data_IF_593044055436
#
_entry.id   IF_593044055436
#
_cell.length_a   1.000
_cell.length_b   1.000
_cell.length_c   1.000
_cell.angle_alpha   90.00
_cell.angle_beta   90.00
_cell.angle_gamma   90.00
#
_symmetry.space_group_name_H-M   'P 1'
#
loop_
_entity.id
_entity.type
_entity.pdbx_description
1 polymer ?
#
# COMPACT_ATOMS: atom_id res chain seq x y z
N UNK A 1 -10.76 21.09 -4.25
CA UNK A 1 -9.26 20.83 -4.98
C UNK A 1 -8.36 21.88 -3.97
N UNK A 2 -7.75 21.80 -3.35
CA UNK A 2 -6.34 22.43 -2.94
C UNK A 2 -4.81 22.61 -4.04
N UNK A 3 -4.17 23.77 -4.02
CA UNK A 3 -3.19 24.06 -4.72
C UNK A 3 -1.85 24.28 -4.13
N UNK A 4 -0.95 23.75 -4.08
CA UNK A 4 0.20 23.55 -3.28
C UNK A 4 1.50 23.98 -4.97
N UNK A 5 2.10 25.45 -4.60
CA UNK A 5 3.09 25.37 -6.14
C UNK A 5 3.39 24.33 -6.87
N UNK A 6 1.91 24.68 -7.71
CA UNK A 6 1.78 24.17 -8.94
C UNK A 6 0.65 22.30 -8.83
N UNK A 7 1.32 22.22 -7.55
CA UNK A 7 0.70 20.86 -7.08
C UNK A 7 -1.16 20.76 -7.38
N UNK A 8 -1.65 20.27 -7.63
CA UNK A 8 -3.05 19.64 -7.18
C UNK A 8 -3.41 18.78 -6.28
N UNK A 9 -4.06 18.92 -5.14
CA UNK A 9 -4.41 17.82 -4.25
C UNK A 9 -5.89 17.96 -4.13
N UNK A 10 -6.56 16.72 -4.62
CA UNK A 10 -7.73 16.62 -4.45
C UNK A 10 -8.64 16.52 -2.77
N UNK A 11 -9.38 17.13 -2.71
CA UNK A 11 -9.64 16.92 -0.86
C UNK A 11 -11.29 16.42 -1.03
N UNK A 12 -11.93 15.81 -1.78
CA UNK A 12 -13.12 15.31 -1.71
C UNK A 12 -13.21 14.22 -0.77
N UNK A 13 -11.76 13.49 -0.90
CA UNK A 13 -12.00 12.15 -0.14
C UNK A 13 -11.60 12.19 1.11
N UNK A 14 -12.31 10.84 2.33
CA UNK A 14 -12.33 11.37 3.54
C UNK A 14 -10.78 11.35 3.96
N UNK A 15 -10.31 10.27 3.12
CA UNK A 15 -9.00 10.48 4.18
C UNK A 15 -7.88 10.30 2.64
N UNK A 16 -6.89 10.87 2.89
CA UNK A 16 -5.62 11.18 1.98
C UNK A 16 -4.49 10.89 2.65
N UNK A 17 -3.40 9.85 1.93
CA UNK A 17 -2.08 10.21 2.48
C UNK A 17 -1.00 10.48 1.62
N UNK A 18 -0.42 11.61 2.25
CA UNK A 18 0.60 12.25 1.41
C UNK A 18 2.22 11.46 1.84
N UNK A 19 2.93 10.84 0.38
CA UNK A 19 3.89 10.33 0.95
C UNK A 19 4.95 11.33 -0.42
N UNK A 20 6.08 10.62 -0.45
CA UNK A 20 7.12 11.33 -0.92
C UNK A 20 8.51 11.37 -0.22
N UNK A 21 9.45 11.09 -0.92
CA UNK A 21 11.36 11.26 -0.95
C UNK A 21 11.04 12.55 0.62
N UNK A 22 12.50 12.36 1.16
CA UNK A 22 12.82 13.14 1.79
C UNK A 22 13.09 14.67 0.92
N UNK A 23 12.71 16.07 1.36
CA UNK A 23 12.85 17.10 1.05
C UNK A 23 12.07 16.94 -0.09
N UNK A 24 10.90 16.23 -0.43
CA UNK A 24 9.55 16.71 -1.42
C UNK A 24 8.22 17.55 -1.20
N UNK A 25 8.45 18.14 -0.10
CA UNK A 25 7.64 19.52 0.16
C UNK A 25 6.88 18.82 1.45
N UNK A 26 6.74 17.29 1.93
CA UNK A 26 5.80 17.17 2.48
C UNK A 26 4.24 17.72 3.66
N UNK A 27 5.88 18.03 4.29
CA UNK A 27 5.50 19.07 5.80
C UNK A 27 4.94 20.49 5.25
N UNK A 28 5.85 21.06 4.47
CA UNK A 28 5.10 22.51 3.90
C UNK A 28 3.78 22.66 3.14
N UNK A 29 3.34 21.53 2.46
CA UNK A 29 2.06 20.92 2.20
C UNK A 29 1.08 21.50 3.17
N UNK A 30 1.04 20.31 4.16
CA UNK A 30 1.01 20.06 5.36
C UNK A 30 0.25 22.05 6.10
N UNK A 31 1.49 22.34 6.31
CA UNK A 31 1.42 23.93 6.67
C UNK A 31 -0.02 24.77 5.62
N UNK A 32 0.84 24.49 4.27
CA UNK A 32 0.12 25.41 3.36
C UNK A 32 -1.45 24.89 3.40
N UNK A 33 -1.58 23.72 3.58
CA UNK A 33 -3.38 22.66 3.58
C UNK A 33 -3.60 23.76 4.89
N UNK A 34 -3.44 23.12 6.29
CA UNK A 34 -3.96 24.09 7.37
C UNK A 34 -4.11 25.73 7.23
N UNK A 35 -2.99 26.22 6.77
CA UNK A 35 -3.46 27.76 6.54
C UNK A 35 -4.69 28.34 5.51
N UNK A 36 -4.63 27.24 4.07
CA UNK A 36 -5.89 27.64 3.63
C UNK A 36 -7.04 27.47 3.90
N UNK A 37 -7.42 26.14 5.44
CA UNK A 37 -8.22 25.68 5.54
C UNK A 37 -9.20 26.72 6.74
N UNK A 38 -7.52 27.87 7.40
CA UNK A 38 -8.18 28.04 8.48
C UNK A 38 -8.66 27.56 10.18
N UNK A 39 -9.58 28.02 10.49
CA UNK A 39 -10.68 27.45 11.21
C UNK A 39 -11.22 25.67 11.61
N UNK A 40 -11.20 25.50 10.06
CA UNK A 40 -11.49 23.98 9.86
C UNK A 40 -9.99 22.85 9.12
N UNK A 41 -8.95 22.95 9.58
CA UNK A 41 -7.80 22.85 9.51
C UNK A 41 -7.40 22.67 10.88
N UNK A 42 -7.36 21.19 11.35
CA UNK A 42 -6.43 21.07 12.63
C UNK A 42 -5.04 20.31 12.32
N UNK A 43 -3.92 21.08 12.27
CA UNK A 43 -2.95 20.84 12.11
C UNK A 43 -2.14 19.92 13.74
N UNK A 44 -1.64 18.94 13.37
CA UNK A 44 -0.75 18.40 14.63
C UNK A 44 0.52 17.69 14.10
N UNK A 45 1.01 18.54 14.68
CA UNK A 45 2.61 17.74 14.56
C UNK A 45 3.11 17.23 16.21
N UNK A 46 3.12 16.04 16.23
CA UNK A 46 3.19 15.19 17.48
C UNK A 46 4.48 15.24 17.98
N UNK A 47 5.56 15.29 17.46
CA UNK A 47 6.86 15.53 17.72
C UNK A 47 7.05 16.89 18.14
N UNK A 48 6.91 17.98 17.79
CA UNK A 48 6.76 19.23 18.58
C UNK A 48 5.69 19.39 19.90
N UNK A 49 4.58 18.75 19.71
CA UNK A 49 4.03 18.82 20.93
C UNK A 49 4.16 17.81 21.90
N UNK A 50 4.84 16.39 21.68
CA UNK A 50 5.50 15.71 22.81
C UNK A 50 6.25 16.61 23.58
N UNK A 51 7.25 17.18 22.66
CA UNK A 51 9.08 18.07 23.24
C UNK A 51 8.47 19.19 23.88
N UNK A 52 7.34 19.96 23.58
CA UNK A 52 6.68 21.06 24.06
C UNK A 52 6.24 20.66 25.60
N UNK A 53 5.35 19.53 25.49
CA UNK A 53 4.96 18.73 26.65
C UNK A 53 5.61 18.33 27.90
N UNK A 54 6.72 17.72 27.17
CA UNK A 54 7.69 16.86 28.24
C UNK A 54 8.23 18.46 29.03
N UNK A 55 8.74 19.04 27.93
CA UNK A 55 9.87 20.39 28.29
C UNK A 55 9.46 21.13 29.70
N UNK A 56 7.81 21.15 29.61
CA UNK A 56 6.85 21.99 30.34
C UNK A 56 6.66 20.91 31.72
N UNK A 57 6.64 19.91 31.54
CA UNK A 57 6.15 18.45 32.70
C UNK A 57 7.76 18.67 33.36
N UNK A 58 8.42 18.67 32.73
CA UNK A 58 9.91 17.86 33.50
C UNK A 58 10.62 19.48 33.96
N UNK A 59 9.84 20.64 33.93
CA UNK A 59 10.74 21.91 34.41
C UNK A 59 9.96 22.28 36.02
N UNK A 60 8.55 21.28 35.94
CA UNK A 60 7.91 21.78 37.64
C UNK A 60 7.56 20.42 38.18
N UNK A 61 7.43 20.15 39.61
CA UNK A 61 7.02 18.86 40.24
C UNK A 61 6.04 19.22 41.44
N UNK A 62 5.50 20.45 41.15
CA UNK A 62 4.34 20.78 41.37
C UNK A 62 2.40 19.80 40.66
N UNK A 63 2.85 19.25 40.22
CA UNK A 63 1.91 18.52 39.27
C UNK A 63 1.01 17.50 40.18
N UNK A 64 1.52 16.95 41.40
CA UNK A 64 0.72 16.48 41.75
C UNK A 64 -0.56 16.64 42.71
N UNK A 65 -0.27 18.18 42.87
CA UNK A 65 -0.93 18.81 43.57
C UNK A 65 -1.79 19.81 42.80
N UNK A 66 -1.10 20.02 41.51
CA UNK A 66 -2.80 20.62 40.61
C UNK A 66 -3.44 19.39 40.31
N UNK A 67 -2.89 18.16 40.31
CA UNK A 67 -3.91 16.77 39.92
C UNK A 67 -5.01 16.67 40.67
N UNK A 68 -4.99 16.87 42.03
CA UNK A 68 -5.83 17.01 42.97
C UNK A 68 -6.92 18.46 42.96
N UNK A 69 -6.50 19.34 41.95
CA UNK A 69 -7.06 20.32 42.19
C UNK A 69 -8.33 20.12 41.03
N UNK A 70 -7.86 19.64 39.65
CA UNK A 70 -8.31 19.58 38.24
C UNK A 70 -8.88 18.45 38.32
N UNK A 71 -9.98 17.73 38.24
CA UNK A 71 -10.30 16.32 38.37
C UNK A 71 -10.21 15.17 37.07
N UNK A 72 -10.27 14.19 37.02
CA UNK A 72 -10.32 13.45 35.86
C UNK A 72 -11.22 14.09 34.45
N UNK A 73 -10.72 14.13 33.20
CA UNK A 73 -11.44 14.80 32.25
C UNK A 73 -11.37 13.15 31.18
N UNK A 74 -10.53 12.57 31.56
CA UNK A 74 -10.86 11.27 30.68
C UNK A 74 -10.20 9.77 30.74
N UNK A 75 -9.84 9.16 29.74
CA UNK A 75 -10.59 8.90 28.68
C UNK A 75 -12.01 7.92 29.15
N UNK A 76 -12.70 8.25 27.93
CA UNK A 76 -13.93 7.07 28.40
C UNK A 76 -13.74 5.64 28.18
N UNK A 77 -14.52 4.64 28.23
CA UNK A 77 -14.15 3.42 27.71
C UNK A 77 -13.72 3.03 26.55
N UNK A 78 -14.44 3.90 25.47
CA UNK A 78 -14.08 3.79 24.00
C UNK A 78 -12.65 4.28 24.05
N UNK A 79 -12.45 5.63 24.35
CA UNK A 79 -10.95 6.11 24.14
C UNK A 79 -9.98 5.42 24.51
N UNK A 80 -10.25 4.85 25.63
CA UNK A 80 -8.96 4.00 26.70
C UNK A 80 -8.68 2.56 25.19
N UNK A 81 -10.18 2.08 25.37
CA UNK A 81 -9.97 0.75 24.10
C UNK A 81 -9.15 1.23 22.85
N UNK A 82 -9.16 2.48 22.52
CA UNK A 82 -8.78 2.66 21.10
C UNK A 82 -6.94 3.39 21.88
N UNK A 83 -6.70 3.97 22.70
CA UNK A 83 -5.20 4.46 23.15
C UNK A 83 -4.76 2.77 23.29
N UNK A 84 -4.95 1.61 24.16
CA UNK A 84 -4.69 0.41 24.73
C UNK A 84 -4.07 -0.16 23.04
N UNK A 85 -5.17 -0.04 22.39
CA UNK A 85 -4.55 -0.61 20.98
C UNK A 85 -3.83 0.07 20.10
N UNK A 86 -4.10 1.30 20.12
CA UNK A 86 -2.89 2.04 19.64
C UNK A 86 -1.67 1.92 19.89
N UNK A 87 -1.19 1.88 21.25
CA UNK A 87 0.01 1.56 21.84
C UNK A 87 0.29 0.07 22.19
N UNK A 88 -0.73 -0.80 22.31
CA UNK A 88 -0.63 -2.03 22.03
C UNK A 88 -0.05 -2.68 23.67
N UNK A 89 -0.67 -2.26 24.85
CA UNK A 89 -0.33 -2.31 26.02
C UNK A 89 -2.22 -2.02 26.39
N UNK A 90 -2.24 -3.22 27.63
CA UNK A 90 -3.83 -3.34 28.56
C UNK A 90 -3.05 -2.53 29.70
N UNK A 91 -3.38 -1.72 29.86
CA UNK A 91 -3.69 -0.52 30.76
C UNK A 91 -4.35 -1.04 32.24
N UNK A 92 -4.09 -1.26 33.25
CA UNK A 92 -5.05 -1.40 34.69
C UNK A 92 -6.06 -0.24 34.59
N UNK A 93 -5.40 1.14 34.73
CA UNK A 93 -5.90 2.27 34.83
C UNK A 93 -5.38 3.62 33.59
N UNK A 94 -6.39 4.05 33.37
CA UNK A 94 -5.71 5.35 32.27
C UNK A 94 -6.59 6.35 32.92
N UNK A 95 -5.97 7.66 33.34
CA UNK A 95 -6.74 8.37 33.71
C UNK A 95 -5.79 9.94 33.08
N UNK A 96 -6.77 11.26 32.63
CA UNK A 96 -5.99 12.23 31.63
C UNK A 96 -6.99 13.36 32.19
N UNK A 97 -6.12 14.55 32.47
CA UNK A 97 -5.86 15.38 33.11
C UNK A 97 -5.74 16.62 32.18
N UNK A 98 -6.25 17.82 32.38
CA UNK A 98 -5.84 18.96 32.20
C UNK A 98 -5.77 19.96 32.90
N UNK A 99 -4.53 20.24 32.83
CA UNK A 99 -3.91 20.93 34.26
C UNK A 99 -3.81 22.33 33.48
N UNK A 100 -4.21 23.61 33.86
CA UNK A 100 -3.80 24.88 33.72
C UNK A 100 -3.11 25.32 33.98
N UNK A 101 -2.50 26.11 32.96
CA UNK A 101 -0.92 26.91 33.65
C UNK A 101 -1.23 28.39 32.71
N UNK A 102 -0.48 29.34 33.93
CA UNK A 102 -0.45 30.90 33.58
C UNK A 102 0.15 31.58 32.25
N UNK A 103 -0.07 31.85 31.36
CA UNK A 103 0.99 32.42 30.25
C UNK A 103 1.79 33.23 30.57
N UNK A 104 2.70 33.26 31.50
CA UNK A 104 3.96 34.25 31.91
C UNK A 104 4.84 33.16 32.20
N UNK A 105 4.90 31.80 31.57
CA UNK A 105 6.16 30.70 31.32
C UNK A 105 6.47 30.76 29.55
N UNK A 106 6.21 31.64 29.39
CA UNK A 106 5.98 31.99 27.61
C UNK A 106 7.15 31.10 26.52
N UNK A 107 6.79 30.13 27.16
CA UNK A 107 7.49 28.82 25.62
C UNK A 107 6.27 27.58 25.51
N UNK A 108 5.50 28.27 25.38
CA UNK A 108 4.01 27.16 25.27
C UNK A 108 3.44 27.84 24.40
N UNK A 109 3.49 29.46 23.82
CA UNK A 109 2.06 30.24 23.90
C UNK A 109 1.73 30.46 22.05
N UNK A 110 2.19 29.13 21.06
CA UNK A 110 1.72 28.80 19.45
C UNK A 110 1.59 27.54 19.38
N UNK A 111 0.31 26.55 20.03
CA UNK A 111 -0.28 25.29 19.43
C UNK A 111 -0.92 24.82 19.75
N UNK A 112 -1.79 25.43 21.21
CA UNK A 112 -3.07 25.26 21.66
C UNK A 112 -4.45 25.83 21.65
N UNK A 113 -4.18 27.02 20.65
CA UNK A 113 -5.41 28.11 19.92
C UNK A 113 -5.57 28.97 21.24
N UNK A 114 -4.66 29.73 21.20
CA UNK A 114 -4.99 31.46 21.27
C UNK A 114 -6.06 31.66 22.43
N UNK A 115 -6.08 31.26 23.73
CA UNK A 115 -6.53 31.55 24.88
C UNK A 115 -5.59 32.04 26.06
N UNK A 116 -6.07 32.57 27.21
CA UNK A 116 -5.49 33.08 28.00
C UNK A 116 -5.27 32.12 28.90
N UNK A 117 -5.39 31.34 29.15
CA UNK A 117 -5.51 30.05 30.00
C UNK A 117 -4.80 28.71 28.93
N UNK A 118 -3.96 27.89 29.01
CA UNK A 118 -3.40 27.01 28.32
C UNK A 118 -3.54 25.49 29.33
N UNK A 119 -4.38 25.05 28.52
CA UNK A 119 -4.60 23.32 29.50
C UNK A 119 -3.67 22.54 28.62
N UNK A 120 -2.64 21.83 30.08
CA UNK A 120 -1.78 20.99 29.91
C UNK A 120 -1.95 19.86 29.73
N UNK A 121 -2.71 19.07 28.86
CA UNK A 121 -2.48 17.51 29.17
C UNK A 121 -1.41 16.58 29.77
N UNK A 122 -2.15 15.89 31.05
CA UNK A 122 -1.33 15.11 31.65
C UNK A 122 -1.65 14.15 31.88
N UNK A 123 -1.20 12.43 32.09
CA UNK A 123 -1.48 11.44 32.09
C UNK A 123 -1.03 10.16 33.26
N UNK A 124 -1.67 9.93 33.57
CA UNK A 124 -1.54 8.40 35.03
C UNK A 124 -2.16 7.57 34.21
N UNK A 125 -1.31 5.85 34.18
CA UNK A 125 -1.42 5.15 33.93
C UNK A 125 -1.03 4.00 35.25
N UNK A 126 -1.53 2.73 35.14
CA UNK A 126 -1.10 1.80 35.66
C UNK A 126 -1.01 0.77 34.29
N UNK A 127 0.08 0.12 35.09
CA UNK A 127 0.64 -1.01 34.03
C UNK A 127 1.57 -2.37 34.93
N UNK A 128 0.80 -3.28 34.82
CA UNK A 128 0.97 -4.41 35.12
C UNK A 128 1.87 -4.42 36.66
N UNK A 129 1.05 -3.60 37.84
CA UNK A 129 1.10 -3.22 38.79
C UNK A 129 1.98 -1.86 39.65
N UNK A 130 2.09 -1.64 38.15
CA UNK A 130 3.50 -0.36 38.22
C UNK A 130 2.85 1.16 37.87
N UNK A 131 2.85 1.50 38.72
CA UNK A 131 1.55 3.42 38.26
C UNK A 131 2.99 4.22 37.84
N UNK A 132 3.10 5.04 36.60
CA UNK A 132 3.50 6.35 35.96
C UNK A 132 2.72 7.36 35.15
N UNK A 133 3.49 8.55 35.04
CA UNK A 133 2.97 9.15 34.58
C UNK A 133 3.12 9.66 33.36
N UNK A 134 3.11 10.56 32.53
CA UNK A 134 3.41 11.48 31.27
C UNK A 134 5.37 11.79 31.04
N UNK A 135 5.78 11.59 32.18
CA UNK A 135 6.88 12.11 32.33
C UNK A 135 7.50 11.06 31.70
N UNK A 136 7.13 9.78 32.29
CA UNK A 136 7.96 8.31 32.50
C UNK A 136 7.81 7.66 31.09
N UNK A 137 6.50 8.20 30.07
CA UNK A 137 6.13 7.21 29.37
C UNK A 137 7.29 7.55 28.04
N UNK A 138 7.51 6.37 27.24
CA UNK A 138 8.07 6.95 26.46
C UNK A 138 7.59 7.32 25.29
N UNK A 139 7.80 8.26 23.73
CA UNK A 139 7.54 9.24 22.95
C UNK A 139 6.98 8.25 22.46
N UNK A 140 6.41 7.63 22.02
CA UNK A 140 5.34 6.73 21.09
C UNK A 140 3.82 6.55 21.90
N UNK A 141 4.02 6.17 23.43
CA UNK A 141 3.35 6.15 24.30
C UNK A 141 2.41 7.62 24.57
N UNK A 142 3.54 8.11 24.96
CA UNK A 142 3.02 9.53 24.95
C UNK A 142 2.31 10.43 23.60
N UNK A 143 2.68 10.11 22.66
CA UNK A 143 2.30 10.77 21.56
C UNK A 143 0.85 9.93 21.23
N UNK A 144 0.58 9.02 20.81
CA UNK A 144 -0.80 8.42 21.42
C UNK A 144 -1.94 8.87 21.83
N UNK A 145 -1.53 8.81 23.29
CA UNK A 145 -2.08 10.01 24.74
C UNK A 145 -2.56 11.17 24.20
N UNK A 146 -1.28 12.20 23.82
CA UNK A 146 -1.98 13.16 23.21
C UNK A 146 -2.33 13.24 22.45
N UNK A 147 -2.45 12.27 20.80
CA UNK A 147 -3.40 12.79 20.07
C UNK A 147 -5.11 12.37 20.21
N UNK A 148 -5.21 11.08 21.41
CA UNK A 148 -6.46 11.13 21.44
C UNK A 148 -6.92 12.33 22.23
N UNK A 149 -6.05 12.48 22.83
CA UNK A 149 -6.31 14.00 24.01
C UNK A 149 -7.07 15.07 22.82
N UNK A 150 -6.22 15.50 22.45
CA UNK A 150 -6.63 16.30 21.40
C UNK A 150 -7.69 16.35 20.50
N UNK A 151 -8.14 15.33 19.85
CA UNK A 151 -9.30 14.64 19.30
C UNK A 151 -10.24 14.95 20.22
N UNK A 152 -10.67 14.61 21.44
CA UNK A 152 -11.64 15.01 22.51
C UNK A 152 -11.72 16.31 22.97
N UNK A 153 -10.77 17.01 22.33
CA UNK A 153 -10.81 18.70 23.13
C UNK A 153 -11.43 19.06 21.55
N UNK A 154 -11.72 18.74 20.90
CA UNK A 154 -12.18 19.04 19.50
C UNK A 154 -13.61 18.05 19.42
N UNK A 155 -14.11 17.24 19.96
CA UNK A 155 -15.40 16.47 19.50
C UNK A 155 -16.74 16.84 19.21
N UNK A 156 -16.30 18.26 19.56
CA UNK A 156 -17.97 18.64 19.14
C UNK A 156 -18.32 19.63 18.10
N UNK A 157 -16.78 19.78 17.22
CA UNK A 157 -16.87 20.44 16.10
C UNK A 157 -17.29 19.62 14.60
N UNK A 158 -17.80 19.67 13.76
CA UNK A 158 -18.27 19.06 12.65
C UNK A 158 -17.61 19.54 11.35
N UNK A 159 -16.90 19.02 10.52
CA UNK A 159 -16.61 19.44 9.50
C UNK A 159 -15.13 20.41 9.44
N UNK A 160 -14.20 19.50 10.27
CA UNK A 160 -12.72 19.43 10.69
C UNK A 160 -11.88 18.74 9.35
N UNK A 161 -11.58 19.16 8.80
CA UNK A 161 -9.72 18.58 8.30
C UNK A 161 -8.75 18.52 9.02
N UNK A 162 -8.56 16.89 9.63
CA UNK A 162 -7.21 16.56 10.68
C UNK A 162 -6.43 16.60 10.10
N UNK A 163 -5.34 17.07 10.06
CA UNK A 163 -3.86 17.08 9.41
C UNK A 163 -2.77 16.46 10.42
N UNK A 164 -2.27 15.33 9.85
CA UNK A 164 -1.43 14.98 11.12
C UNK A 164 -0.05 14.96 10.12
N UNK A 165 1.10 15.52 10.73
CA UNK A 165 2.54 15.31 9.85
C UNK A 165 3.01 14.03 10.42
N UNK A 166 3.35 12.95 9.98
CA UNK A 166 4.12 11.69 10.76
C UNK A 166 3.69 11.06 11.66
N UNK A 167 2.55 10.96 12.01
CA UNK A 167 1.82 10.60 13.19
C UNK A 167 2.28 8.86 13.90
N UNK A 168 2.61 8.13 12.38
CA UNK A 168 3.37 6.78 12.80
C UNK A 168 5.05 6.71 12.96
N UNK A 169 5.42 7.89 13.32
CA UNK A 169 7.42 7.98 13.52
C UNK A 169 7.81 7.05 14.22
N UNK A 170 7.38 7.14 16.12
CA UNK A 170 7.13 6.97 17.28
C UNK A 170 6.75 5.55 17.51
N UNK A 171 6.13 5.04 16.78
CA UNK A 171 4.82 3.81 16.78
C UNK A 171 5.66 2.11 16.20
N UNK A 172 5.89 1.17 16.41
CA UNK A 172 5.95 -0.22 16.14
C UNK A 172 5.06 -0.23 14.80
N UNK A 173 5.23 -1.10 13.73
CA UNK A 173 4.72 -1.22 12.72
C UNK A 173 2.99 -1.77 13.00
N UNK A 174 2.78 -2.49 13.95
CA UNK A 174 1.52 -2.76 14.24
C UNK A 174 0.51 -1.81 15.05
N UNK A 175 1.83 -0.70 15.98
CA UNK A 175 0.74 0.24 16.51
C UNK A 175 0.46 1.30 15.45
N UNK A 176 1.56 1.48 14.17
CA UNK A 176 0.88 2.78 13.22
C UNK A 176 0.19 1.71 12.53
N UNK A 177 -0.41 0.89 12.35
CA UNK A 177 -1.78 0.22 11.50
C UNK A 177 -3.09 0.06 12.55
N UNK A 178 -2.81 0.29 13.58
CA UNK A 178 -3.97 0.03 14.54
C UNK A 178 -4.42 1.46 14.76
N UNK A 179 -3.30 2.61 15.09
CA UNK A 179 -3.70 3.92 15.30
C UNK A 179 -4.51 4.30 14.01
N UNK A 180 -4.02 4.46 12.91
CA UNK A 180 -4.81 4.65 11.39
C UNK A 180 -6.15 4.06 11.37
N UNK A 181 -6.18 3.30 11.81
CA UNK A 181 -7.54 2.52 11.50
C UNK A 181 -8.53 2.85 12.62
N UNK A 182 -8.05 3.46 13.68
CA UNK A 182 -8.88 3.92 14.57
C UNK A 182 -8.98 5.56 14.58
N UNK A 183 -7.99 6.40 13.97
CA UNK A 183 -7.85 7.73 12.92
C UNK A 183 -9.29 7.51 12.18
N UNK A 184 -8.99 7.04 11.51
CA UNK A 184 -10.70 6.93 10.31
C UNK A 184 -11.68 6.84 10.68
N UNK A 185 -11.69 5.89 11.90
CA UNK A 185 -12.89 5.74 12.81
C UNK A 185 -13.46 6.50 13.03
N UNK A 186 -12.80 7.37 13.60
CA UNK A 186 -13.34 8.32 14.83
C UNK A 186 -12.90 9.53 14.05
N UNK A 187 -12.58 9.62 12.69
CA UNK A 187 -12.88 10.64 11.54
C UNK A 187 -14.24 10.93 10.80
N UNK A 188 -14.54 9.50 10.91
CA UNK A 188 -15.68 8.84 9.84
C UNK A 188 -17.02 9.18 10.69
N UNK A 189 -17.12 8.70 11.97
CA UNK A 189 -17.76 8.57 13.30
C UNK A 189 -18.11 10.34 13.24
N UNK A 190 -17.46 11.27 12.97
CA UNK A 190 -17.23 12.80 13.55
C UNK A 190 -17.99 13.64 12.43
N UNK A 191 -17.53 12.81 10.49
CA UNK A 191 -17.93 13.52 9.25
C UNK A 191 -16.85 14.21 9.30
N UNK A 192 -15.51 14.30 9.81
CA UNK A 192 -14.25 14.46 9.51
C UNK A 192 -13.55 14.39 8.47
N UNK A 193 -12.82 15.42 7.67
CA UNK A 193 -11.73 14.68 6.73
C UNK A 193 -10.04 14.89 7.57
N UNK A 194 -9.34 13.52 6.62
CA UNK A 194 -8.19 13.30 7.38
C UNK A 194 -6.91 13.30 6.28
N UNK A 195 -6.35 14.38 6.44
CA UNK A 195 -4.71 14.13 5.68
C UNK A 195 -3.62 13.93 6.78
N UNK A 196 -3.07 12.60 6.06
CA UNK A 196 -1.42 12.13 6.93
C UNK A 196 -0.60 12.06 5.75
N UNK A 197 0.30 12.90 6.37
CA UNK A 197 1.96 12.42 5.93
C UNK A 197 2.63 11.23 6.31
N UNK A 198 2.92 10.44 5.70
CA UNK A 198 3.56 9.35 6.32
C UNK A 198 4.77 8.46 5.51
N UNK A 199 5.59 7.74 6.05
CA UNK A 199 6.38 7.33 5.46
C UNK A 199 6.55 5.62 5.46
N UNK A 200 5.83 5.09 6.35
CA UNK A 200 5.47 3.37 6.90
C UNK A 200 5.14 3.02 5.37
N UNK A 201 5.88 2.31 4.90
CA UNK A 201 5.45 1.81 3.67
C UNK A 201 4.24 0.41 4.22
N UNK A 202 3.89 0.16 4.94
CA UNK A 202 2.43 -0.67 5.20
C UNK A 202 1.33 0.87 5.22
N UNK A 203 1.56 1.87 5.50
CA UNK A 203 0.55 2.98 5.63
C UNK A 203 0.40 3.42 3.89
N UNK A 204 1.27 3.25 3.29
CA UNK A 204 1.27 3.62 1.81
C UNK A 204 0.67 2.90 1.07
N UNK A 205 1.36 1.68 1.25
CA UNK A 205 0.45 0.13 0.61
C UNK A 205 -1.21 -0.13 0.67
N UNK A 206 -1.23 0.46 2.29
CA UNK A 206 -2.62 0.18 2.45
C UNK A 206 -3.67 1.78 1.60
N UNK A 207 -2.81 2.87 1.70
CA UNK A 207 -3.39 3.66 1.17
C UNK A 207 -3.36 3.99 -0.86
N UNK A 208 -2.84 3.02 -1.23
CA UNK A 208 -2.50 2.66 -2.56
C UNK A 208 -3.42 1.69 -3.00
N UNK A 209 -3.81 0.69 -2.04
CA UNK A 209 -4.99 0.13 -2.00
C UNK A 209 -5.97 0.33 -1.90
N UNK A 210 -6.51 1.84 -1.22
CA UNK A 210 -7.92 2.34 -1.01
C UNK A 210 -7.58 3.67 -2.46
N UNK A 211 -7.22 3.90 -3.04
CA UNK A 211 -7.01 4.94 -4.35
C UNK A 211 -6.68 6.19 -3.26
N UNK A 212 -5.86 6.10 -2.06
CA UNK A 212 -6.49 7.45 -1.31
C UNK A 212 -5.20 8.14 -0.83
N UNK A 213 -3.86 7.43 -1.80
CA UNK A 213 -3.07 7.83 -1.62
C UNK A 213 -2.19 8.73 -2.59
N UNK A 214 -1.41 10.03 -2.22
CA UNK A 214 -1.26 11.02 -3.13
C UNK A 214 0.55 11.24 -2.92
N UNK A 215 1.30 11.20 -4.15
CA UNK A 215 2.81 11.28 -4.34
C UNK A 215 3.11 12.44 -4.68
N UNK A 216 3.84 13.17 -3.79
CA UNK A 216 4.69 15.02 -3.88
C UNK A 216 6.08 14.76 -3.93
N UNK A 217 6.30 15.12 -5.35
CA UNK A 217 7.66 14.72 -6.07
C UNK A 217 8.13 16.12 -6.63
N UNK A 218 9.13 16.20 -6.36
CA UNK A 218 10.19 18.14 -6.87
C UNK A 218 10.34 17.48 -8.34
N UNK A 219 10.07 17.99 -9.07
CA UNK A 219 10.43 18.05 -10.90
C UNK A 219 12.00 18.50 -10.85
N UNK A 220 12.91 18.62 -12.35
CA UNK A 220 14.10 19.24 -12.65
C UNK A 220 14.30 20.35 -12.27
N UNK A 221 12.80 21.24 -12.25
CA UNK A 221 12.88 23.05 -12.29
C UNK A 221 12.37 23.17 -10.65
N UNK A 222 13.27 22.43 -10.06
CA UNK A 222 12.71 22.68 -8.49
C UNK A 222 11.06 22.66 -8.11
N UNK A 223 10.27 22.75 -9.00
CA UNK A 223 8.85 22.90 -8.75
C UNK A 223 8.03 21.72 -7.90
N UNK A 224 6.91 21.31 -6.78
CA UNK A 224 6.31 20.41 -6.70
C UNK A 224 5.47 20.34 -7.01
N UNK A 225 5.54 18.57 -7.57
CA UNK A 225 4.05 18.13 -8.16
C UNK A 225 3.32 17.47 -7.22
N UNK A 226 2.61 17.14 -7.20
CA UNK A 226 1.30 15.92 -6.87
C UNK A 226 0.94 14.68 -8.00
N UNK A 227 0.99 13.12 -7.21
CA UNK A 227 0.52 12.68 -8.49
C UNK A 227 -0.66 11.85 -7.91
N UNK A 228 -1.95 11.72 -7.99
CA UNK A 228 -2.68 10.64 -7.59
C UNK A 228 -1.96 9.11 -7.71
N UNK A 229 -2.54 8.10 -7.09
CA UNK A 229 -2.77 6.78 -7.05
C UNK A 229 -3.59 6.01 -8.09
N UNK A 230 -4.46 7.27 -8.24
CA UNK A 230 -5.74 6.93 -9.22
C UNK A 230 -5.01 7.17 -10.99
N UNK A 231 -4.42 8.28 -10.58
CA UNK A 231 -3.66 8.38 -12.01
C UNK A 231 -2.73 7.70 -12.54
N UNK A 232 -2.17 7.15 -11.65
CA UNK A 232 -1.34 6.25 -12.09
C UNK A 232 -0.47 5.54 -10.73
N UNK A 233 -1.12 4.17 -11.37
CA UNK A 233 -0.37 2.99 -10.08
C UNK A 233 0.62 2.68 -9.53
N UNK A 234 1.91 3.07 -10.55
CA UNK A 234 3.20 2.87 -10.97
C UNK A 234 3.91 3.54 -9.50
N UNK A 235 3.25 4.85 -9.04
CA UNK A 235 3.25 5.35 -7.84
C UNK A 235 4.09 4.85 -6.63
N UNK A 236 3.58 3.74 -6.40
CA UNK A 236 3.86 2.67 -5.17
C UNK A 236 5.49 2.44 -5.36
N UNK A 237 6.10 2.21 -6.17
CA UNK A 237 7.24 1.43 -6.76
C UNK A 237 8.14 2.38 -6.48
N UNK A 238 7.86 3.88 -6.37
CA UNK A 238 8.91 5.05 -6.15
C UNK A 238 9.31 4.97 -4.38
N UNK A 239 8.53 4.44 -3.68
CA UNK A 239 8.49 4.80 -2.29
C UNK A 239 8.68 3.43 -1.06
N UNK A 240 7.65 2.47 -2.05
CA UNK A 240 7.39 1.11 -0.73
C UNK A 240 8.60 0.03 -0.93
N UNK A 241 9.37 0.65 -1.67
CA UNK A 241 10.91 -0.41 -1.86
C UNK A 241 9.76 -1.52 -2.79
N UNK A 242 10.48 -2.46 -3.33
CA UNK A 242 10.14 -3.93 -4.48
C UNK A 242 9.42 -4.37 -3.82
N UNK A 243 8.20 -4.79 -4.49
CA UNK A 243 7.47 -5.31 -3.73
C UNK A 243 7.13 -6.61 -3.79
N UNK A 244 7.25 -7.04 -2.17
CA UNK A 244 7.31 -8.59 -1.93
C UNK A 244 6.68 -9.74 -2.75
N UNK A 245 7.40 -10.25 -3.20
CA UNK A 245 7.12 -11.62 -3.68
C UNK A 245 5.95 -12.59 -2.70
N UNK A 246 4.48 -12.42 -3.05
CA UNK A 246 3.89 -13.06 -2.94
C UNK A 246 3.15 -14.30 -2.88
N UNK A 247 4.25 -14.43 -4.59
CA UNK A 247 3.50 -15.45 -5.38
C UNK A 247 4.74 -16.27 -6.10
N UNK A 248 4.90 -17.38 -6.49
CA UNK A 248 5.73 -17.88 -7.12
C UNK A 248 4.66 -18.88 -7.98
N UNK A 249 4.90 -18.44 -9.35
CA UNK A 249 3.99 -19.50 -10.44
C UNK A 249 5.34 -20.26 -11.23
N UNK A 250 5.56 -21.96 -11.56
CA UNK A 250 6.63 -22.47 -12.33
C UNK A 250 5.52 -22.67 -12.95
N UNK A 251 5.93 -22.89 -14.56
CA UNK A 251 6.05 -22.74 -16.35
C UNK A 251 6.74 -23.38 -16.87
N UNK A 252 6.14 -24.34 -17.28
CA UNK A 252 6.86 -25.50 -18.52
C UNK A 252 8.11 -25.08 -19.00
N UNK A 253 8.06 -23.54 -20.09
CA UNK A 253 9.28 -23.08 -20.54
C UNK A 253 9.20 -21.39 -20.57
N UNK A 254 9.97 -21.14 -21.56
CA UNK A 254 9.43 -19.74 -22.33
C UNK A 254 8.38 -18.92 -23.13
N UNK A 255 7.86 -20.05 -23.65
CA UNK A 255 6.33 -19.69 -24.24
C UNK A 255 5.13 -19.70 -23.44
N UNK A 256 5.24 -20.64 -22.55
CA UNK A 256 4.05 -20.82 -21.12
C UNK A 256 4.44 -19.51 -20.50
N UNK A 257 6.01 -19.17 -20.11
CA UNK A 257 6.34 -17.93 -18.89
C UNK A 257 5.42 -16.75 -19.51
N UNK A 258 5.94 -16.26 -21.02
CA UNK A 258 5.48 -15.64 -21.79
C UNK A 258 3.78 -15.05 -22.14
N UNK A 259 3.09 -15.95 -22.36
CA UNK A 259 1.94 -16.48 -21.58
C UNK A 259 0.82 -15.62 -20.25
N UNK A 260 1.77 -16.46 -19.61
CA UNK A 260 1.53 -16.61 -18.07
C UNK A 260 1.52 -15.56 -17.77
N UNK A 261 2.78 -14.49 -18.06
CA UNK A 261 2.84 -13.03 -18.00
C UNK A 261 2.07 -11.92 -18.20
N UNK A 262 1.35 -12.36 -19.58
CA UNK A 262 0.56 -11.39 -20.03
C UNK A 262 -0.71 -11.75 -19.46
N UNK A 263 -1.25 -13.13 -19.21
CA UNK A 263 -2.43 -13.03 -18.13
C UNK A 263 -2.01 -12.92 -16.77
N UNK A 264 -1.45 -12.80 -16.34
CA UNK A 264 -1.02 -12.23 -14.87
C UNK A 264 -1.60 -10.31 -14.96
N UNK A 265 -0.82 -10.23 -15.98
CA UNK A 265 -1.10 -8.56 -16.05
C UNK A 265 -2.37 -8.52 -16.46
N UNK A 266 -3.08 -9.34 -16.90
CA UNK A 266 -4.88 -8.82 -17.28
C UNK A 266 -5.25 -8.94 -15.56
N UNK A 267 -4.79 -9.88 -15.13
CA UNK A 267 -5.00 -9.70 -13.47
C UNK A 267 -5.07 -7.88 -12.42
N UNK A 268 -4.36 -7.15 -13.24
CA UNK A 268 -3.65 -6.00 -12.51
C UNK A 268 -2.98 -5.89 -12.02
N UNK A 269 -2.01 -4.72 -12.27
CA UNK A 269 -1.04 -4.19 -12.04
C UNK A 269 -0.24 -4.97 -10.53
N UNK A 270 -1.13 -4.98 -9.38
CA UNK A 270 -0.99 -5.37 -7.98
C UNK A 270 -0.24 -6.70 -8.12
N UNK A 271 -1.04 -7.33 -8.69
CA UNK A 271 -0.80 -8.76 -9.00
C UNK A 271 0.11 -9.45 -9.78
N UNK A 272 0.53 -8.81 -10.86
CA UNK A 272 1.55 -8.59 -11.57
C UNK A 272 2.87 -8.66 -10.52
N UNK A 273 3.12 -7.78 -10.10
CA UNK A 273 3.75 -7.17 -9.17
C UNK A 273 4.23 -7.97 -7.94
N UNK A 274 3.20 -8.99 -7.06
CA UNK A 274 3.50 -9.72 -6.25
C UNK A 274 3.48 -10.89 -6.64
N UNK A 275 3.92 -11.57 -8.29
CA UNK A 275 4.18 -12.60 -8.91
C UNK A 275 5.05 -12.83 -9.50
N UNK A 276 6.12 -13.46 -8.69
CA UNK A 276 7.19 -13.85 -9.41
C UNK A 276 7.13 -14.93 -10.73
N UNK A 277 7.27 -15.28 -11.62
CA UNK A 277 7.09 -16.40 -12.83
C UNK A 277 8.52 -17.11 -13.27
N UNK A 278 8.65 -18.28 -12.81
CA UNK A 278 9.87 -19.34 -12.94
C UNK A 278 9.55 -20.45 -13.97
N UNK A 279 10.45 -20.15 -14.91
CA UNK A 279 10.28 -21.24 -16.39
C UNK A 279 11.33 -22.53 -15.86
N UNK A 280 11.03 -23.79 -15.73
CA UNK A 280 12.03 -25.42 -16.03
C UNK A 280 12.20 -25.12 -17.08
N UNK A 281 12.82 -26.87 -16.96
CA UNK A 281 13.25 -27.70 -18.51
C UNK A 281 11.90 -28.36 -18.87
N UNK A 282 10.66 -27.84 -18.72
CA UNK A 282 9.39 -28.47 -19.65
C UNK A 282 8.45 -29.32 -18.23
N UNK A 283 7.28 -29.67 -18.62
CA UNK A 283 6.52 -30.53 -17.83
C UNK A 283 7.28 -31.71 -16.63
N UNK A 284 8.48 -32.54 -17.50
CA UNK A 284 9.00 -33.55 -16.83
C UNK A 284 9.84 -32.67 -15.35
N UNK A 285 10.32 -31.73 -15.48
CA UNK A 285 10.73 -31.44 -14.09
C UNK A 285 9.63 -30.54 -13.33
N UNK A 286 8.68 -30.01 -13.90
CA UNK A 286 7.58 -28.94 -12.84
C UNK A 286 6.75 -30.63 -12.56
N UNK A 287 6.80 -31.44 -12.98
CA UNK A 287 5.81 -33.12 -12.25
C UNK A 287 6.98 -33.44 -11.06
N UNK A 288 8.53 -33.01 -11.32
CA UNK A 288 9.32 -33.61 -10.33
C UNK A 288 9.07 -32.40 -8.76
N UNK A 289 9.03 -31.05 -9.55
CA UNK A 289 9.05 -30.10 -8.39
C UNK A 289 7.22 -30.52 -8.01
N UNK A 290 6.19 -30.43 -8.06
CA UNK A 290 4.79 -30.78 -7.49
C UNK A 290 5.02 -31.77 -6.53
N UNK A 291 5.92 -33.04 -7.18
CA UNK A 291 6.24 -33.98 -5.73
C UNK A 291 7.22 -33.60 -4.50
N UNK A 292 8.17 -32.41 -4.79
CA UNK A 292 9.21 -32.42 -3.81
C UNK A 292 8.94 -31.18 -3.11
N UNK A 293 8.00 -30.31 -3.55
CA UNK A 293 8.40 -29.01 -3.24
C UNK A 293 7.04 -28.67 -1.55
N UNK A 294 7.95 -28.56 -0.81
CA UNK A 294 7.01 -28.79 0.63
C UNK A 294 6.06 -27.64 0.74
N UNK A 295 4.56 -27.53 1.32
CA UNK A 295 3.72 -26.81 1.45
C UNK A 295 3.10 -26.96 3.05
N UNK A 296 3.81 -25.51 3.94
CA UNK A 296 3.53 -25.52 5.24
C UNK A 296 2.00 -25.20 5.32
N UNK A 297 1.74 -25.47 6.82
CA UNK A 297 0.21 -25.04 7.16
C UNK A 297 0.26 -23.32 7.00
N UNK A 298 1.02 -22.35 7.48
CA UNK A 298 1.30 -20.92 6.71
C UNK A 298 2.42 -20.98 6.39
N UNK A 299 2.15 -20.24 5.15
CA UNK A 299 2.81 -19.70 4.58
C UNK A 299 3.09 -18.54 3.94
N UNK A 300 4.16 -17.63 4.21
CA UNK A 300 4.55 -16.34 3.92
C UNK A 300 4.07 -16.01 2.20
N UNK A 301 4.60 -16.98 1.39
CA UNK A 301 4.85 -17.03 -0.09
C UNK A 301 3.70 -18.03 -0.43
N UNK A 302 3.23 -17.96 -1.26
CA UNK A 302 2.17 -19.26 -1.87
C UNK A 302 3.09 -19.54 -3.54
N UNK A 303 2.48 -21.00 -3.76
CA UNK A 303 3.26 -21.88 -5.06
C UNK A 303 2.42 -21.54 -5.97
N UNK A 304 1.96 -21.98 -6.84
CA UNK A 304 1.47 -22.33 -8.27
C UNK A 304 2.47 -23.17 -9.35
N UNK A 305 2.10 -24.26 -9.88
CA UNK A 305 2.23 -24.98 -10.93
C UNK A 305 1.05 -24.73 -11.94
N UNK A 306 2.02 -23.83 -13.37
CA UNK A 306 1.21 -23.51 -14.05
C UNK A 306 1.62 -24.44 -16.17
N UNK A 307 0.93 -25.54 -15.74
CA UNK A 307 0.94 -26.51 -16.89
C UNK A 307 0.54 -25.93 -18.23
N UNK A 308 1.15 -26.77 -19.35
CA UNK A 308 0.76 -26.42 -20.34
C UNK A 308 -0.75 -26.87 -20.91
N UNK A 309 -1.43 -26.12 -21.67
CA UNK A 309 -3.42 -26.59 -21.94
C UNK A 309 -3.27 -28.27 -21.88
N UNK A 310 -2.33 -28.87 -23.19
CA UNK A 310 -2.18 -29.90 -23.31
C UNK A 310 -1.80 -31.12 -22.66
N UNK A 311 -1.09 -31.00 -20.93
CA UNK A 311 -0.89 -31.71 -20.11
C UNK A 311 -2.28 -31.72 -18.91
N UNK A 312 -3.82 -31.40 -19.36
CA UNK A 312 -4.23 -31.05 -18.76
C UNK A 312 -5.26 -32.65 -18.33
N UNK A 313 -4.91 -33.14 -19.22
CA UNK A 313 -5.02 -34.90 -19.18
C UNK A 313 -4.19 -35.66 -18.54
N UNK A 314 -2.98 -35.32 -18.44
CA UNK A 314 -1.75 -36.04 -17.98
C UNK A 314 -1.45 -35.79 -16.51
N UNK A 315 -1.83 -34.60 -16.27
CA UNK A 315 -1.58 -34.22 -14.76
C UNK A 315 -2.65 -33.99 -14.08
N UNK A 316 -2.48 -35.36 -12.97
CA UNK A 316 -3.39 -34.75 -11.96
C UNK A 316 -3.48 -33.50 -11.11
N UNK A 317 -4.93 -32.76 -10.85
CA UNK A 317 -5.02 -32.15 -9.71
C UNK A 317 -4.06 -32.29 -8.12
N UNK A 318 -3.27 -31.20 -7.70
CA UNK A 318 -2.28 -31.36 -6.47
C UNK A 318 -3.48 -31.49 -5.57
N UNK A 319 -3.51 -32.63 -4.55
CA UNK A 319 -4.06 -33.32 -2.87
C UNK A 319 -3.82 -32.09 -2.31
N UNK A 320 -4.85 -32.10 -1.61
CA UNK A 320 -5.27 -30.79 -1.02
C UNK A 320 -3.81 -30.58 0.10
N UNK A 321 -2.94 -31.38 0.46
CA UNK A 321 -1.82 -30.83 1.20
C UNK A 321 -0.23 -30.52 0.12
N UNK A 322 -0.92 -30.66 -1.11
CA UNK A 322 0.34 -29.55 -1.91
C UNK A 322 -0.47 -28.53 -2.78
N UNK A 323 0.35 -27.72 -3.23
CA UNK A 323 0.70 -26.51 -4.20
C UNK A 323 -0.21 -26.70 -5.00
N UNK A 324 -1.26 -25.80 -5.62
CA UNK A 324 -2.34 -26.34 -6.62
C UNK A 324 -1.33 -26.20 -7.96
N UNK A 325 -1.93 -27.05 -8.62
CA UNK A 325 -1.87 -27.11 -10.10
C UNK A 325 -2.89 -26.25 -11.04
N UNK A 326 -2.49 -26.08 -12.22
CA UNK A 326 -3.27 -24.78 -13.05
C UNK A 326 -2.92 -25.23 -14.71
N UNK A 327 -3.72 -24.99 -15.49
CA UNK A 327 -3.19 -24.99 -16.68
C UNK A 327 -3.69 -23.83 -17.31
N UNK A 328 -2.47 -23.43 -18.51
CA UNK A 328 -2.71 -22.40 -18.99
C UNK A 328 -4.03 -22.79 -20.34
N UNK A 329 -4.55 -21.59 -21.12
CA UNK A 329 -5.87 -21.79 -20.87
C UNK A 329 -6.03 -22.80 -22.32
N UNK A 330 -7.24 -22.89 -22.68
CA UNK A 330 -6.93 -24.28 -23.86
C UNK A 330 -6.80 -25.40 -23.62
N UNK A 331 -6.39 -27.15 -24.18
CA UNK A 331 -5.92 -28.24 -24.50
C UNK A 331 -5.02 -27.59 -25.80
N UNK A 332 -4.41 -26.64 -25.88
CA UNK A 332 -3.34 -26.63 -26.49
C UNK A 332 -1.92 -26.53 -25.99
N UNK A 333 -1.01 -26.43 -26.63
CA UNK A 333 0.76 -25.86 -26.09
C UNK A 333 0.56 -24.22 -26.52
N UNK A 334 1.85 -23.40 -25.68
CA UNK A 334 1.54 -21.80 -25.96
C UNK A 334 1.97 -21.61 -27.17
N UNK A 335 3.08 -22.78 -27.84
CA UNK A 335 3.77 -22.30 -29.40
C UNK A 335 2.48 -22.78 -30.50
N UNK A 336 1.43 -23.83 -30.47
CA UNK A 336 0.22 -24.00 -30.97
C UNK A 336 -0.79 -22.79 -31.02
N UNK A 337 -1.03 -22.20 -29.77
CA UNK A 337 -1.57 -20.88 -29.24
C UNK A 337 -1.24 -19.52 -30.13
N UNK A 338 0.08 -19.47 -30.06
CA UNK A 338 0.81 -18.78 -30.90
C UNK A 338 0.30 -18.63 -32.88
N UNK A 339 0.75 -20.05 -33.16
CA UNK A 339 1.19 -20.43 -34.41
C UNK A 339 -0.79 -20.17 -35.08
N UNK A 340 -1.53 -20.53 -33.94
CA UNK A 340 -3.05 -20.10 -34.32
C UNK A 340 -3.27 -18.29 -35.16
N UNK A 341 -2.54 -17.60 -34.17
CA UNK A 341 -2.47 -16.40 -35.16
C UNK A 341 -1.71 -15.58 -36.23
N UNK A 342 -1.30 -16.98 -36.62
CA UNK A 342 -0.58 -16.64 -38.04
C UNK A 342 -1.67 -16.10 -38.89
N UNK A 343 -2.43 -16.29 -38.88
CA UNK A 343 -3.47 -15.19 -39.90
C UNK A 343 -3.82 -13.93 -39.76
N UNK A 344 -3.28 -13.74 -37.99
CA UNK A 344 -3.79 -12.16 -37.72
C UNK A 344 -2.10 -11.18 -38.30
N UNK A 345 -1.45 -11.73 -39.37
CA UNK A 345 -0.04 -11.07 -39.48
C UNK A 345 -0.19 -9.34 -39.64
N UNK A 346 -1.15 -9.13 -40.20
CA UNK A 346 -0.98 -7.70 -40.13
C UNK A 346 -1.13 -6.62 -38.97
N UNK A 347 -2.46 -7.34 -38.17
CA UNK A 347 -2.04 -6.76 -36.60
C UNK A 347 -0.49 -7.18 -35.72
N UNK A 348 -0.07 -8.71 -35.92
CA UNK A 348 1.07 -8.74 -35.22
C UNK A 348 2.36 -7.58 -36.18
N UNK A 349 2.61 -7.63 -37.42
CA UNK A 349 3.19 -6.51 -37.91
C UNK A 349 3.47 -5.04 -37.32
N UNK A 350 2.03 -4.77 -36.73
CA UNK A 350 1.76 -3.33 -36.73
C UNK A 350 2.54 -3.57 -34.62
N UNK A 351 2.17 -4.64 -33.93
CA UNK A 351 2.92 -4.46 -32.68
C UNK A 351 4.53 -4.78 -32.72
N UNK A 352 5.00 -5.49 -33.60
CA UNK A 352 6.05 -5.81 -33.94
C UNK A 352 6.98 -4.43 -34.83
N UNK A 353 6.30 -3.44 -35.19
CA UNK A 353 6.34 -1.93 -35.88
C UNK A 353 7.36 -2.62 -37.03
N UNK A 354 6.74 -3.35 -38.06
CA UNK A 354 7.89 -3.80 -39.21
C UNK A 354 6.22 -3.94 -40.35
N UNK A 355 6.95 -3.48 -41.54
CA UNK A 355 5.77 -3.35 -42.63
C UNK A 355 5.22 -4.76 -42.64
N UNK A 356 4.08 -4.50 -43.35
CA UNK A 356 3.06 -5.95 -43.23
C UNK A 356 3.33 -6.76 -44.43
N UNK A 357 3.74 -6.20 -45.28
CA UNK A 357 4.37 -6.91 -46.49
C UNK A 357 5.73 -7.75 -46.46
N UNK A 358 6.40 -7.36 -45.43
CA UNK A 358 7.85 -7.91 -45.34
C UNK A 358 7.44 -8.83 -44.32
N UNK A 359 6.29 -9.22 -43.20
CA UNK A 359 6.39 -9.69 -41.87
C UNK A 359 5.52 -10.79 -42.97
N UNK A 360 4.30 -10.20 -43.95
CA UNK A 360 3.55 -11.67 -45.17
C UNK A 360 4.56 -12.46 -45.50
N UNK A 361 5.77 -11.85 -45.91
CA UNK A 361 6.66 -12.77 -46.73
C UNK A 361 7.50 -13.69 -46.15
N UNK A 362 7.64 -13.06 -44.61
CA UNK A 362 8.55 -14.10 -43.91
C UNK A 362 7.10 -15.09 -43.27
N UNK A 363 6.14 -14.98 -42.96
CA UNK A 363 4.71 -15.94 -42.87
C UNK A 363 4.73 -17.32 -43.77
N UNK A 364 4.94 -17.08 -45.41
CA UNK A 364 4.88 -17.38 -46.05
C UNK A 364 6.47 -18.15 -46.33
N UNK A 365 7.44 -17.83 -45.62
CA UNK A 365 9.01 -18.75 -45.58
C UNK A 365 8.35 -19.71 -43.88
N UNK A 366 7.59 -19.47 -43.31
CA UNK A 366 7.13 -20.42 -42.03
C UNK A 366 6.28 -21.49 -42.23
N UNK A 367 5.82 -21.50 -43.51
CA UNK A 367 4.51 -22.30 -44.06
C UNK A 367 5.05 -23.65 -43.63
N UNK A 368 4.45 -24.55 -43.29
CA UNK A 368 4.49 -26.10 -42.89
C UNK A 368 5.33 -26.31 -41.71
N UNK A 369 5.90 -25.61 -41.12
CA UNK A 369 6.76 -25.82 -40.05
C UNK A 369 6.06 -26.64 -38.95
N UNK A 370 6.15 -26.62 -37.36
CA UNK A 370 5.96 -26.77 -36.44
C UNK A 370 5.46 -25.73 -35.94
N UNK A 371 4.73 -25.86 -34.67
CA UNK A 371 4.84 -24.78 -33.87
C UNK A 371 5.69 -24.54 -33.30
N UNK A 372 6.50 -25.53 -32.64
CA UNK A 372 7.86 -25.18 -31.96
C UNK A 372 8.71 -24.11 -33.11
N UNK A 373 8.73 -25.15 -33.94
CA UNK A 373 10.03 -24.23 -35.00
C UNK A 373 9.50 -22.65 -36.04
N UNK A 374 7.64 -22.74 -35.91
CA UNK A 374 7.42 -21.63 -36.51
C UNK A 374 7.68 -20.33 -35.29
N UNK A 375 7.17 -20.51 -34.30
CA UNK A 375 7.83 -19.36 -32.89
C UNK A 375 9.09 -19.20 -33.12
N UNK A 376 10.35 -20.00 -32.97
CA UNK A 376 11.78 -20.05 -32.87
C UNK A 376 12.19 -19.16 -34.00
N UNK A 377 11.93 -19.75 -35.15
CA UNK A 377 11.80 -18.81 -35.99
C UNK A 377 11.79 -17.54 -36.44
N UNK A 378 10.43 -16.84 -36.50
CA UNK A 378 9.89 -15.78 -36.37
C UNK A 378 10.49 -14.79 -34.91
N UNK A 379 11.03 -15.76 -33.84
CA UNK A 379 11.68 -14.87 -32.66
C UNK A 379 12.99 -14.62 -33.24
N UNK A 380 13.55 -15.53 -33.86
CA UNK A 380 15.35 -15.32 -34.55
C UNK A 380 15.07 -14.40 -35.25
N UNK A 381 13.94 -14.13 -36.59
CA UNK A 381 13.94 -12.90 -37.27
C UNK A 381 13.68 -11.17 -36.59
N UNK A 382 12.90 -11.12 -35.67
CA UNK A 382 12.42 -10.11 -35.09
C UNK A 382 12.49 -9.88 -34.06
N UNK A 383 13.53 -10.21 -33.27
CA UNK A 383 13.93 -10.64 -31.63
C UNK A 383 12.49 -11.12 -30.53
N UNK A 384 13.18 -12.38 -30.07
CA UNK A 384 12.67 -13.73 -29.33
C UNK A 384 11.89 -12.93 -27.92
N UNK A 385 11.95 -11.83 -27.13
CA UNK A 385 11.21 -11.50 -26.12
C UNK A 385 10.29 -10.41 -26.92
N UNK A 386 10.57 -10.15 -27.78
CA UNK A 386 9.31 -9.25 -28.26
C UNK A 386 8.05 -9.70 -29.42
N UNK A 387 9.10 -10.83 -29.82
CA UNK A 387 7.57 -11.92 -30.65
C UNK A 387 7.16 -12.26 -29.26
N UNK A 388 7.51 -13.07 -28.88
CA UNK A 388 6.64 -14.20 -27.53
C UNK A 388 5.87 -13.20 -27.27
N UNK A 389 6.19 -12.23 -26.73
CA UNK A 389 5.27 -11.02 -25.94
C UNK A 389 4.12 -10.66 -26.75
N UNK A 390 4.31 -9.82 -28.29
CA UNK A 390 3.84 -9.45 -29.00
C UNK A 390 2.57 -11.03 -29.82
N UNK A 391 2.55 -11.80 -29.56
CA UNK A 391 2.14 -13.31 -29.71
C UNK A 391 1.26 -13.55 -28.21
N UNK A 392 1.66 -13.01 -27.15
CA UNK A 392 0.78 -13.67 -25.90
C UNK A 392 -0.02 -12.59 -25.84
N UNK A 393 0.48 -11.06 -25.95
CA UNK A 393 -0.67 -9.97 -25.99
C UNK A 393 -1.55 -9.67 -27.01
N UNK A 394 -1.67 -10.37 -28.49
CA UNK A 394 -2.40 -10.46 -29.41
C UNK A 394 -3.32 -11.77 -28.69
N UNK A 395 -3.27 -12.90 -28.59
CA UNK A 395 -3.92 -14.16 -28.03
C UNK A 395 -4.97 -13.62 -27.16
N UNK A 396 -4.11 -12.86 -26.23
CA UNK A 396 -5.42 -12.54 -24.71
C UNK A 396 -6.02 -11.40 -25.33
N UNK A 397 -6.01 -10.63 -25.72
CA UNK A 397 -6.82 -9.66 -26.69
C UNK A 397 -7.76 -10.23 -27.53
N UNK A 398 -7.63 -11.36 -28.08
CA UNK A 398 -8.55 -12.33 -29.36
C UNK A 398 -9.47 -13.26 -28.26
N UNK A 399 -9.22 -13.88 -27.37
CA UNK A 399 -9.77 -14.85 -26.64
C UNK A 399 -9.82 -13.92 -25.23
N UNK A 400 -10.12 -13.14 -24.92
CA UNK A 400 -10.15 -12.74 -23.90
C UNK A 400 -11.76 -13.54 -22.57
N UNK A 401 -12.42 -14.24 -23.39
CA UNK A 401 -13.27 -15.34 -22.15
C UNK A 401 -12.47 -16.11 -21.60
N UNK A 402 -11.37 -17.15 -22.76
CA UNK A 402 -10.79 -17.61 -21.75
C UNK A 402 -9.21 -17.35 -21.21
N UNK A 403 -8.66 -16.21 -21.30
CA UNK A 403 -8.51 -15.18 -20.39
C UNK A 403 -8.34 -14.77 -18.98
N UNK A 404 -9.94 -14.72 -19.10
CA UNK A 404 -10.39 -14.16 -17.84
C UNK A 404 -10.89 -15.63 -17.04
N UNK A 405 -11.23 -16.67 -17.53
CA UNK A 405 -11.60 -18.03 -16.94
C UNK A 405 -10.71 -18.41 -16.21
N UNK A 406 -8.82 -18.17 -16.78
CA UNK A 406 -7.71 -18.69 -16.01
C UNK A 406 -7.67 -17.83 -15.74
N UNK A 407 -7.57 -16.20 -15.27
CA UNK A 407 -7.76 -15.10 -13.95
C UNK A 407 -8.61 -15.37 -13.12
N UNK A 408 -9.75 -15.95 -13.26
CA UNK A 408 -10.35 -16.89 -12.49
C UNK A 408 -10.27 -17.36 -11.55
N UNK A 409 -9.03 -18.93 -12.05
CA UNK A 409 -9.36 -20.13 -11.69
C UNK A 409 -7.67 -19.70 -10.67
N UNK A 410 -7.10 -18.88 -11.63
CA UNK A 410 -5.62 -18.41 -10.66
C UNK A 410 -6.06 -17.57 -9.25
N UNK A 411 -6.91 -16.76 -9.21
CA UNK A 411 -7.57 -15.84 -8.24
C UNK A 411 -8.26 -17.05 -7.24
N UNK A 412 -8.85 -17.73 -7.53
CA UNK A 412 -9.17 -18.99 -6.59
C UNK A 412 -8.16 -20.18 -5.79
N UNK A 413 -6.74 -19.88 -6.49
CA UNK A 413 -6.12 -20.68 -5.92
C UNK A 413 -4.69 -19.92 -5.55
N UNK A 414 -5.06 -18.68 -5.42
CA UNK A 414 -3.79 -17.95 -4.78
C UNK A 414 -4.21 -16.50 -4.07
#
# INVERSE_FOLDING_TARGET
MFSFEGAKIDLGDPCIVLGGLNGSGKSRALRALADSLGDKGLLVNLHELCERVLTVLRSRDDFVDMKNEFGRVGPDDKRRSDVERAVGREYESVDWYALEIESSDSSYSDGFGGAEVELLPYFDVGYRGVRYTSRDMGLGELSVHLLFWILEQHRERSDITLILDEPDAYLPPVGSSALLTRLLRVCLDRGWRIVVASHASTMISEALAQEAFVLLRVDESGRTMAVHSRDDASLADLLVGDPVVRRVLFVEDESAFTLTRVLVEVMGQRASRETAIVWGDGSGYMVELQRHLPKPPESAVRFAYVFDGDKRSEVFESKSRRWPALFLPTDLDPDELFKSLRLEYAELAHRLRVPVSELQARMDLLEGKDSHDWVNDLATAYGRTRVLRSLAELWVDKNSDQASAFVDDLRRVL
#
